data_IF_237320253599
#
_entry.id   IF_237320253599
#
_cell.length_a   1.000
_cell.length_b   1.000
_cell.length_c   1.000
_cell.angle_alpha   90.00
_cell.angle_beta   90.00
_cell.angle_gamma   90.00
#
_symmetry.space_group_name_H-M   'P 1'
#
loop_
_entity.id
_entity.type
_entity.pdbx_description
1 polymer ?
#
# COMPACT_ATOMS: atom_id res chain seq x y z
N UNK A 1 -28.28 15.75 15.04
CA UNK A 1 -28.02 15.99 12.95
C UNK A 1 -25.99 15.32 13.68
N UNK A 2 -26.00 14.21 13.64
CA UNK A 2 -24.37 13.48 13.70
C UNK A 2 -23.92 13.45 11.80
N UNK A 3 -23.11 14.44 11.94
CA UNK A 3 -22.73 14.39 10.69
C UNK A 3 -21.78 13.24 10.32
N UNK A 4 -22.02 11.57 10.06
CA UNK A 4 -20.75 11.32 9.24
C UNK A 4 -20.08 11.25 8.55
N UNK A 5 -19.10 11.93 8.83
CA UNK A 5 -17.97 11.87 7.61
C UNK A 5 -17.79 10.86 7.43
N UNK A 6 -17.74 10.70 5.84
CA UNK A 6 -17.19 9.83 5.24
C UNK A 6 -16.04 9.60 5.00
N UNK A 7 -14.94 9.17 5.95
CA UNK A 7 -13.73 8.98 6.46
C UNK A 7 -13.21 8.64 4.86
N UNK A 8 -13.46 8.65 3.70
CA UNK A 8 -12.39 8.07 2.34
C UNK A 8 -11.28 8.06 2.71
N UNK A 9 -10.52 6.65 3.47
CA UNK A 9 -9.80 6.50 3.16
C UNK A 9 -8.43 7.06 2.18
N UNK A 10 -7.40 7.57 2.38
CA UNK A 10 -6.48 8.18 1.25
C UNK A 10 -5.57 7.40 0.37
N UNK A 11 -5.63 7.39 -1.00
CA UNK A 11 -5.30 6.11 -1.78
C UNK A 11 -4.40 6.70 -2.07
N UNK A 12 -2.91 5.60 -1.74
CA UNK A 12 -1.77 6.00 -2.01
C UNK A 12 -1.25 4.54 -2.96
N UNK A 13 -0.45 5.22 -3.96
CA UNK A 13 0.45 4.36 -4.65
C UNK A 13 1.65 4.23 -3.92
N UNK A 14 2.68 3.22 -3.93
CA UNK A 14 4.15 2.40 -3.47
C UNK A 14 4.86 2.40 -4.67
N UNK A 15 5.56 2.76 -5.20
CA UNK A 15 6.58 2.33 -6.55
C UNK A 15 8.02 2.47 -5.75
N UNK A 16 8.62 1.36 -6.42
CA UNK A 16 10.11 1.37 -6.07
C UNK A 16 10.40 0.82 -4.59
N UNK A 17 9.49 -0.08 -4.04
CA UNK A 17 9.28 -0.35 -2.11
C UNK A 17 9.90 -1.85 -2.33
N UNK A 18 10.21 -2.36 -3.45
CA UNK A 18 11.34 -3.95 -3.41
C UNK A 18 12.86 -3.25 -2.58
N UNK A 19 13.30 -2.39 -3.59
CA UNK A 19 14.57 -1.67 -3.32
C UNK A 19 15.10 -1.38 -1.80
N UNK A 20 16.25 -0.88 -1.81
CA UNK A 20 16.47 -0.77 -0.18
C UNK A 20 16.02 0.50 0.70
N UNK A 21 15.66 1.23 0.11
CA UNK A 21 14.73 2.30 1.05
C UNK A 21 13.46 1.88 1.09
N UNK A 22 12.75 1.29 -0.21
CA UNK A 22 11.31 0.94 -0.42
C UNK A 22 10.90 -0.37 0.84
N UNK A 23 12.06 -1.23 1.01
CA UNK A 23 11.92 -2.65 2.46
C UNK A 23 11.74 -2.18 3.44
N UNK A 24 12.50 -1.02 3.59
CA UNK A 24 12.80 -0.04 5.54
C UNK A 24 11.54 0.56 5.47
N UNK A 25 10.95 1.78 4.58
CA UNK A 25 9.60 2.06 4.83
C UNK A 25 8.67 1.00 4.78
N UNK A 26 8.13 0.00 4.22
CA UNK A 26 7.69 -0.86 4.18
C UNK A 26 7.41 -1.75 5.60
N UNK A 27 8.58 -1.68 5.74
CA UNK A 27 9.12 -2.14 7.92
C UNK A 27 8.10 -1.23 8.88
N UNK A 28 8.92 0.30 8.70
CA UNK A 28 8.28 1.22 9.50
C UNK A 28 6.99 1.07 9.52
N UNK A 29 6.18 0.79 7.79
CA UNK A 29 4.92 1.52 8.05
C UNK A 29 3.91 0.55 8.76
N UNK A 30 4.52 -1.12 8.75
CA UNK A 30 3.58 -2.53 9.47
C UNK A 30 3.81 -2.01 10.79
N UNK A 31 4.96 -1.02 11.42
CA UNK A 31 5.69 -1.03 12.67
C UNK A 31 4.88 -0.62 13.51
N UNK A 32 4.80 0.83 12.94
CA UNK A 32 3.55 1.93 13.22
C UNK A 32 2.02 1.92 12.75
N UNK A 33 1.94 0.51 12.24
CA UNK A 33 0.10 0.49 11.57
C UNK A 33 0.16 1.91 10.57
N UNK A 34 0.52 1.80 9.86
CA UNK A 34 0.01 3.11 8.67
C UNK A 34 -1.10 2.72 7.69
N UNK A 35 -0.91 1.15 7.12
CA UNK A 35 -1.72 0.88 6.25
C UNK A 35 -3.32 0.35 6.75
N UNK A 36 -3.58 0.62 8.01
CA UNK A 36 -4.80 0.30 8.71
C UNK A 36 -5.61 2.07 8.23
N UNK A 37 -4.66 2.95 7.63
CA UNK A 37 -5.31 4.57 7.45
C UNK A 37 -5.27 5.09 5.88
N UNK A 38 -5.10 3.91 5.38
CA UNK A 38 -4.52 4.01 3.81
C UNK A 38 -5.27 2.96 2.74
N UNK A 39 -5.90 3.37 1.97
CA UNK A 39 -6.08 2.19 0.90
C UNK A 39 -4.59 2.57 0.02
N UNK A 40 -4.23 1.02 -0.28
CA UNK A 40 -2.71 1.42 -0.74
C UNK A 40 -2.73 0.05 -2.02
N UNK A 41 -1.80 0.58 -2.62
CA UNK A 41 -1.97 -0.07 -3.84
C UNK A 41 -0.62 -0.28 -4.19
N UNK A 42 0.26 -1.20 -5.05
CA UNK A 42 1.08 -1.30 -5.23
C UNK A 42 1.78 -1.83 -6.54
N UNK A 43 2.74 -1.07 -6.94
CA UNK A 43 3.12 -1.05 -8.63
C UNK A 43 4.46 -1.30 -8.53
N UNK A 44 4.90 -1.59 -10.22
CA UNK A 44 5.96 -2.23 -10.63
C UNK A 44 6.13 -2.16 -12.23
N UNK A 45 7.25 -2.13 -12.71
CA UNK A 45 7.62 -2.31 -13.87
C UNK A 45 7.95 -3.50 -14.60
N UNK A 46 8.02 -4.75 -13.64
CA UNK A 46 8.93 -5.80 -13.75
C UNK A 46 8.02 -6.90 -13.78
N UNK A 47 6.87 -6.55 -12.82
CA UNK A 47 6.44 -8.01 -12.75
C UNK A 47 4.86 -7.70 -12.39
N UNK A 48 4.41 -6.68 -13.35
CA UNK A 48 2.96 -6.44 -13.57
C UNK A 48 2.03 -7.50 -13.32
N UNK A 49 0.79 -8.02 -12.64
CA UNK A 49 -0.07 -8.41 -12.68
C UNK A 49 -0.18 -9.97 -11.81
N UNK A 50 1.30 -9.84 -11.00
CA UNK A 50 1.88 -10.32 -10.15
C UNK A 50 1.19 -10.39 -8.78
N UNK A 51 0.98 -11.46 -7.63
CA UNK A 51 0.67 -11.23 -6.30
C UNK A 51 1.79 -10.10 -5.41
N UNK A 52 0.66 -8.88 -5.15
CA UNK A 52 2.00 -8.35 -4.33
C UNK A 52 2.08 -8.44 -2.81
N UNK A 53 2.37 -7.68 -2.47
CA UNK A 53 2.81 -8.26 -0.63
C UNK A 53 1.96 -8.33 0.61
N UNK A 54 1.28 -9.19 1.14
CA UNK A 54 0.28 -9.23 2.20
C UNK A 54 0.41 -7.96 3.22
N UNK A 55 1.20 -7.06 3.64
CA UNK A 55 1.27 -5.68 4.41
C UNK A 55 -0.23 -5.06 4.15
N UNK A 56 -0.90 -4.91 3.67
CA UNK A 56 -2.07 -4.10 3.50
C UNK A 56 -3.43 -4.39 2.99
N UNK A 57 -3.31 -5.86 3.83
CA UNK A 57 -4.90 -6.25 3.39
C UNK A 57 -4.09 -7.63 2.31
N UNK A 58 -5.47 -8.58 2.10
CA UNK A 58 -4.96 -9.56 0.88
C UNK A 58 -4.71 -8.95 -0.11
N UNK A 59 -3.23 -9.81 -0.36
CA UNK A 59 -2.41 -9.89 -1.64
C UNK A 59 -3.49 -9.04 -3.18
N UNK A 60 -3.37 -7.97 -3.58
CA UNK A 60 -3.34 -7.40 -4.67
C UNK A 60 -2.39 -7.70 -5.93
N UNK A 61 -3.18 -7.87 -6.54
CA UNK A 61 -1.79 -8.32 -8.37
C UNK A 61 -1.65 -6.69 -8.08
N UNK A 62 0.17 -6.76 -9.04
CA UNK A 62 0.34 -5.68 -8.56
C UNK A 62 0.05 -4.72 -10.15
N UNK A 63 0.03 -3.48 -10.21
CA UNK A 63 0.07 -2.59 -11.04
C UNK A 63 0.93 -1.81 -11.77
N UNK A 64 0.83 -1.42 -13.16
CA UNK A 64 2.09 -0.98 -13.81
C UNK A 64 2.50 0.77 -13.21
N UNK A 65 3.86 0.98 -13.45
CA UNK A 65 4.20 2.21 -12.62
C UNK A 65 4.62 2.76 -13.64
#
# INVERSE_FOLDING_TARGET
MTQTVEQTMKKVGLVGWRGMVGSVLLERMQQENDFANIDTTFFTTSQTGQLGPDLAGPAKPLLDA
#
